data_IF_919260465149
#
_entry.id   IF_919260465149
#
_cell.length_a   1.000
_cell.length_b   1.000
_cell.length_c   1.000
_cell.angle_alpha   90.00
_cell.angle_beta   90.00
_cell.angle_gamma   90.00
#
_symmetry.space_group_name_H-M   'P 1'
#
loop_
_entity.id
_entity.type
_entity.pdbx_description
1 polymer ?
#
# COMPACT_ATOMS: atom_id res chain seq x y z
N UNK A 1 -10.55 6.31 16.07
CA UNK A 1 -9.84 6.58 15.04
C UNK A 1 -10.37 7.67 14.05
N UNK A 2 -9.28 8.85 13.84
CA UNK A 2 -9.73 9.74 13.35
C UNK A 2 -10.07 9.97 11.95
N UNK A 3 -10.82 11.06 11.77
CA UNK A 3 -11.99 11.43 10.13
C UNK A 3 -10.65 11.99 9.32
N UNK A 4 -9.58 11.85 9.76
CA UNK A 4 -8.73 11.98 8.04
C UNK A 4 -8.64 10.47 7.28
N UNK A 5 -8.97 11.32 5.99
CA UNK A 5 -8.33 10.19 4.85
C UNK A 5 -9.53 8.91 4.61
N UNK A 6 -10.74 9.55 5.14
CA UNK A 6 -11.81 8.62 5.26
C UNK A 6 -12.51 8.21 3.59
N UNK A 7 -12.15 9.05 2.64
CA UNK A 7 -12.38 9.25 1.39
C UNK A 7 -10.71 9.63 0.27
N UNK A 8 -9.87 9.35 1.03
CA UNK A 8 -8.80 10.06 0.13
C UNK A 8 -7.53 9.32 0.15
N UNK A 9 -6.81 9.24 -0.36
CA UNK A 9 -5.63 8.53 -0.25
C UNK A 9 -4.70 10.18 0.45
N UNK A 10 -3.89 9.12 1.47
CA UNK A 10 -2.76 10.03 1.99
C UNK A 10 -1.44 9.28 2.06
N UNK A 11 -0.57 10.09 1.69
CA UNK A 11 0.84 10.13 1.82
C UNK A 11 1.27 10.76 3.06
N UNK A 12 1.92 10.10 3.71
CA UNK A 12 3.09 10.76 4.66
C UNK A 12 4.12 12.42 4.37
N UNK A 13 4.28 12.18 3.29
CA UNK A 13 5.59 12.76 2.68
C UNK A 13 5.84 12.17 0.96
N UNK A 14 5.81 13.31 0.19
CA UNK A 14 5.93 13.50 -1.33
C UNK A 14 7.62 14.35 -1.22
N UNK A 15 8.56 13.55 -2.15
CA UNK A 15 9.72 14.17 -2.32
C UNK A 15 10.03 13.85 -3.92
N UNK A 16 10.12 15.70 -4.22
CA UNK A 16 10.78 15.82 -5.65
C UNK A 16 11.95 15.77 -5.94
N UNK A 17 12.63 14.74 -6.37
CA UNK A 17 14.20 14.93 -6.60
C UNK A 17 14.36 14.56 -8.27
N UNK A 18 15.99 14.78 -8.62
CA UNK A 18 16.50 14.59 -9.74
C UNK A 18 17.45 13.35 -10.20
N UNK A 19 16.99 12.92 -10.60
CA UNK A 19 17.99 11.80 -10.60
C UNK A 19 19.35 11.54 -11.60
N UNK A 20 20.44 10.96 -11.75
CA UNK A 20 21.87 11.24 -12.36
C UNK A 20 21.66 11.64 -13.99
N UNK A 21 20.33 11.53 -14.09
CA UNK A 21 20.10 11.75 -15.88
C UNK A 21 19.04 12.98 -16.38
N UNK A 22 19.21 13.86 -14.58
CA UNK A 22 18.17 15.20 -14.55
C UNK A 22 16.93 14.85 -14.82
N UNK A 23 16.18 13.65 -14.68
CA UNK A 23 14.82 13.54 -14.76
C UNK A 23 13.98 13.69 -13.40
N UNK A 24 12.97 14.55 -13.67
CA UNK A 24 11.88 14.29 -12.32
C UNK A 24 11.70 12.92 -11.98
N UNK A 25 12.03 12.77 -10.68
CA UNK A 25 11.61 11.62 -10.13
C UNK A 25 10.34 12.05 -8.89
N UNK A 26 9.55 11.25 -8.62
CA UNK A 26 8.74 11.67 -7.33
C UNK A 26 8.79 10.36 -6.30
N UNK A 27 8.76 10.48 -4.99
CA UNK A 27 8.87 9.61 -4.02
C UNK A 27 7.92 9.60 -3.13
N UNK A 28 6.72 8.75 -3.04
CA UNK A 28 6.27 8.57 -1.78
C UNK A 28 6.50 7.81 -0.61
N UNK A 29 6.85 8.16 0.79
CA UNK A 29 7.04 7.60 1.56
C UNK A 29 5.70 7.36 2.95
N UNK A 30 5.68 6.27 3.38
CA UNK A 30 4.83 6.15 4.17
C UNK A 30 5.35 5.99 5.52
N UNK A 31 5.09 5.90 6.25
CA UNK A 31 6.02 6.09 7.64
C UNK A 31 5.36 5.14 8.87
N UNK A 32 5.41 3.97 9.10
CA UNK A 32 4.91 2.92 10.31
C UNK A 32 6.06 2.77 11.11
N UNK A 33 6.26 3.39 12.06
CA UNK A 33 6.86 3.38 12.99
C UNK A 33 6.31 2.16 14.57
N UNK A 34 5.50 2.00 15.09
CA UNK A 34 5.15 1.73 15.43
C UNK A 34 3.24 0.66 15.55
N UNK A 35 3.14 0.48 14.32
CA UNK A 35 1.92 0.20 13.72
C UNK A 35 2.64 -1.24 13.33
N UNK A 36 1.70 -2.59 13.35
CA UNK A 36 1.80 -3.74 13.30
C UNK A 36 1.86 -4.38 12.11
N UNK A 37 0.83 -3.32 11.06
CA UNK A 37 -0.01 -3.47 9.75
C UNK A 37 0.69 -2.21 8.89
N UNK A 38 0.46 -2.31 7.72
CA UNK A 38 0.44 -1.42 6.58
C UNK A 38 -1.00 -0.92 6.46
N UNK A 39 -1.30 -1.45 7.09
CA UNK A 39 -3.41 -0.79 6.67
C UNK A 39 -3.82 -1.84 6.75
N UNK A 40 -5.59 -1.65 6.61
CA UNK A 40 -6.51 -2.40 6.71
C UNK A 40 -7.59 -2.18 5.40
N UNK A 41 -8.63 -3.02 5.01
CA UNK A 41 -9.99 -2.86 4.76
C UNK A 41 -10.53 -1.88 5.25
N UNK A 42 -11.47 -0.75 5.31
CA UNK A 42 -12.11 -0.02 5.80
C UNK A 42 -13.64 -0.39 5.32
N UNK A 43 -13.49 -1.36 4.10
CA UNK A 43 -14.75 -2.11 3.42
C UNK A 43 -15.17 -3.37 4.25
N UNK A 44 -14.24 -3.86 4.70
CA UNK A 44 -14.22 -5.45 5.40
C UNK A 44 -14.95 -5.08 6.26
N UNK A 45 -14.08 -4.27 7.19
CA UNK A 45 -14.09 -4.11 8.69
C UNK A 45 -15.84 -2.48 8.82
N UNK A 46 -16.00 -2.32 7.74
CA UNK A 46 -17.41 -1.31 8.02
C UNK A 46 -18.50 -2.21 8.64
N UNK A 47 -18.84 -1.78 9.98
CA UNK A 47 -20.50 -2.58 10.50
C UNK A 47 -21.20 -1.88 9.43
N UNK A 48 -21.46 -0.94 8.44
CA UNK A 48 -22.34 -1.31 7.47
C UNK A 48 -22.25 -2.69 6.01
N UNK A 49 -21.23 -3.06 5.67
CA UNK A 49 -20.86 -4.08 5.19
C UNK A 49 -22.00 -5.33 6.23
N UNK A 50 -22.88 -5.74 5.68
CA UNK A 50 -23.67 -6.82 5.97
C UNK A 50 -23.28 -8.18 5.26
N UNK A 51 -21.85 -8.38 4.03
CA UNK A 51 -21.42 -9.35 2.99
C UNK A 51 -19.96 -9.31 3.59
N UNK A 52 -19.55 -9.53 4.59
CA UNK A 52 -18.33 -9.61 5.00
C UNK A 52 -17.67 -10.94 4.59
N UNK A 53 -18.43 -11.77 4.68
CA UNK A 53 -17.78 -13.28 4.19
C UNK A 53 -17.79 -13.05 2.71
N UNK A 54 -18.11 -12.06 1.62
CA UNK A 54 -17.49 -12.36 0.19
C UNK A 54 -16.37 -11.99 0.36
N UNK A 55 -15.62 -10.94 0.97
CA UNK A 55 -14.47 -10.80 1.15
C UNK A 55 -13.53 -12.05 1.44
N UNK A 56 -13.75 -12.87 2.34
CA UNK A 56 -13.42 -14.54 2.60
C UNK A 56 -13.37 -15.34 1.63
N UNK A 57 -14.92 -15.10 0.92
CA UNK A 57 -15.02 -16.17 -0.53
C UNK A 57 -14.51 -15.89 -1.92
N UNK A 58 -14.20 -14.42 -1.74
CA UNK A 58 -13.97 -14.14 -3.15
C UNK A 58 -12.97 -14.66 -3.96
N UNK A 59 -13.45 -15.47 -5.66
CA UNK A 59 -12.77 -15.70 -6.03
C UNK A 59 -12.26 -14.41 -7.24
N UNK A 60 -10.35 -14.25 -7.05
CA UNK A 60 -10.28 -12.73 -7.32
C UNK A 60 -10.66 -12.80 -9.11
N UNK A 61 -10.26 -13.95 -9.81
CA UNK A 61 -10.36 -14.30 -11.31
C UNK A 61 -11.60 -14.11 -11.88
N UNK A 62 -12.80 -14.12 -11.11
CA UNK A 62 -14.43 -13.97 -11.19
C UNK A 62 -14.76 -12.64 -10.89
N UNK A 63 -14.09 -12.01 -9.83
CA UNK A 63 -14.83 -10.68 -9.01
C UNK A 63 -15.42 -9.41 -10.40
N UNK A 64 -16.71 -9.45 -10.02
CA UNK A 64 -17.69 -8.10 -10.45
C UNK A 64 -17.69 -6.91 -9.19
N UNK A 65 -16.65 -6.39 -8.88
CA UNK A 65 -16.23 -4.58 -8.30
C UNK A 65 -17.81 -4.73 -7.49
N UNK A 66 -18.62 -3.89 -8.45
CA UNK A 66 -19.56 -3.56 -8.08
C UNK A 66 -20.67 -4.61 -7.49
N UNK A 67 -20.95 -5.49 -7.44
CA UNK A 67 -21.26 -6.66 -6.64
C UNK A 67 -20.61 -6.99 -5.28
N UNK A 68 -19.53 -7.33 -5.83
CA UNK A 68 -18.73 -8.19 -4.89
C UNK A 68 -17.91 -7.42 -3.79
N UNK A 69 -17.32 -5.81 -4.37
CA UNK A 69 -16.44 -5.32 -3.13
C UNK A 69 -17.50 -4.48 -2.56
N UNK A 70 -17.56 -4.47 -1.43
CA UNK A 70 -18.63 -3.38 -0.36
C UNK A 70 -18.45 -1.91 -0.80
N UNK A 71 -16.89 -1.45 -0.61
CA UNK A 71 -16.63 0.01 -1.04
C UNK A 71 -17.00 0.34 -2.64
N UNK A 72 -17.60 -0.89 -3.66
CA UNK A 72 -17.88 0.01 -4.97
C UNK A 72 -19.07 -0.84 -4.91
N UNK A 73 -19.77 -0.83 -3.85
CA UNK A 73 -21.36 -1.38 -4.39
C UNK A 73 -22.18 -0.20 -4.63
N UNK A 74 -21.67 1.37 -4.72
CA UNK A 74 -22.49 2.58 -4.74
C UNK A 74 -23.78 2.68 -4.38
N UNK A 75 -23.65 2.23 -2.80
CA UNK A 75 -24.95 1.92 -1.98
C UNK A 75 -24.93 3.43 -1.44
N UNK A 76 -23.61 4.22 -1.31
CA UNK A 76 -23.19 5.66 -0.43
C UNK A 76 -22.37 6.16 -1.72
N UNK A 77 -21.82 7.38 -1.27
CA UNK A 77 -20.52 8.32 -1.76
C UNK A 77 -19.57 7.57 -0.85
N UNK A 78 -19.51 6.88 0.29
CA UNK A 78 -18.50 6.14 0.55
C UNK A 78 -18.22 4.63 0.04
N UNK A 79 -19.35 4.16 -0.85
CA UNK A 79 -18.96 2.93 -1.04
C UNK A 79 -18.96 2.94 -2.88
N UNK A 80 -18.49 4.06 -3.12
CA UNK A 80 -18.30 4.48 -4.87
C UNK A 80 -16.73 4.39 -5.01
N UNK A 81 -16.00 3.70 -4.75
CA UNK A 81 -14.56 3.21 -5.13
C UNK A 81 -14.11 2.22 -6.24
N UNK A 82 -13.41 3.02 -6.96
CA UNK A 82 -13.65 2.78 -8.15
C UNK A 82 -12.43 1.93 -8.56
N UNK A 83 -11.61 1.67 -7.35
CA UNK A 83 -9.96 0.75 -7.27
C UNK A 83 -9.36 0.02 -8.40
N UNK A 84 -10.86 -0.99 -8.23
CA UNK A 84 -10.25 -2.15 -8.95
C UNK A 84 -10.67 -1.55 -10.86
N UNK A 85 -11.14 -0.52 -11.24
CA UNK A 85 -10.72 -0.28 -12.61
C UNK A 85 -9.71 0.26 -13.20
N UNK A 86 -8.96 0.77 -12.12
CA UNK A 86 -7.39 1.29 -12.47
C UNK A 86 -6.26 0.58 -12.16
N UNK A 87 -6.40 -0.78 -11.88
CA UNK A 87 -5.16 -1.83 -10.82
C UNK A 87 -4.49 -2.10 -12.02
N UNK A 88 -4.81 -2.42 -13.21
CA UNK A 88 -3.95 -2.54 -14.53
C UNK A 88 -3.17 -1.29 -15.38
N UNK A 89 -3.98 -0.34 -15.10
CA UNK A 89 -3.26 1.34 -15.27
C UNK A 89 -2.44 1.40 -14.33
N UNK A 90 -2.46 1.40 -13.07
CA UNK A 90 -1.35 1.23 -11.95
C UNK A 90 -0.37 0.42 -12.15
N UNK A 91 -0.34 -0.60 -13.07
CA UNK A 91 0.57 -1.71 -13.36
C UNK A 91 0.47 -2.92 -11.99
N UNK A 92 -0.73 -2.90 -11.52
CA UNK A 92 -0.89 -3.81 -10.37
C UNK A 92 -1.77 -5.12 -11.79
N UNK A 93 -1.20 -6.41 -11.29
CA UNK A 93 -1.93 -7.35 -11.89
C UNK A 93 -1.96 -8.28 -10.75
N UNK A 94 -3.24 -8.90 -11.12
CA UNK A 94 -3.92 -9.82 -10.10
C UNK A 94 -3.92 -11.44 -10.47
N UNK A 95 -2.75 -11.71 -11.58
CA UNK A 95 -2.67 -13.10 -12.39
C UNK A 95 -1.99 -13.78 -11.04
N UNK A 96 -1.11 -13.17 -10.57
CA UNK A 96 -0.50 -14.63 -9.23
C UNK A 96 -1.28 -15.21 -8.42
N UNK A 97 -2.66 -13.98 -8.14
CA UNK A 97 -3.67 -14.22 -7.33
C UNK A 97 -4.62 -15.29 -8.11
N UNK A 98 -4.62 -15.76 -9.40
CA UNK A 98 -4.76 -16.41 -10.20
C UNK A 98 -5.25 -17.95 -9.27
N UNK A 99 -6.36 -18.49 -8.46
CA UNK A 99 -6.69 -19.94 -7.51
C UNK A 99 -6.49 -19.51 -6.07
N UNK A 100 -6.46 -18.05 -5.53
CA UNK A 100 -6.51 -17.71 -4.25
C UNK A 100 -7.76 -17.15 -3.94
N UNK A 101 -8.77 -17.77 -2.83
CA UNK A 101 -9.70 -17.89 -2.47
C UNK A 101 -9.37 -16.69 -1.39
N UNK A 102 -10.27 -15.67 -1.53
CA UNK A 102 -10.06 -14.15 -0.58
C UNK A 102 -9.98 -13.23 -0.88
N UNK A 103 -10.61 -11.77 -0.24
CA UNK A 103 -10.43 -10.44 -1.39
C UNK A 103 -8.74 -10.50 -1.22
N UNK A 104 -7.61 -10.01 -1.37
CA UNK A 104 -6.31 -9.74 -1.59
C UNK A 104 -6.06 -8.15 -0.93
N UNK A 105 -7.35 -7.67 -1.04
CA UNK A 105 -6.92 -6.14 -0.37
C UNK A 105 -8.07 -6.05 1.20
N UNK A 106 -8.11 -7.64 1.55
CA UNK A 106 -8.52 -7.25 2.91
C UNK A 106 -7.80 -6.66 3.78
N UNK A 107 -6.39 -7.13 3.53
CA UNK A 107 -5.28 -6.69 4.73
C UNK A 107 -4.23 -5.27 4.69
N UNK A 108 -3.18 -5.87 4.47
CA UNK A 108 -2.02 -4.86 4.06
C UNK A 108 -2.18 -4.35 2.62
N UNK A 109 -2.45 -5.00 1.32
CA UNK A 109 -2.59 -4.92 0.13
C UNK A 109 -3.39 -3.25 0.06
N UNK A 110 -4.32 -3.12 1.20
CA UNK A 110 -5.71 -2.58 0.87
C UNK A 110 -5.13 -1.14 0.17
N UNK A 111 -3.71 -0.60 1.60
CA UNK A 111 -3.18 0.70 1.75
C UNK A 111 -1.99 0.65 0.60
N UNK A 112 -1.55 -0.27 0.04
CA UNK A 112 -1.00 -0.58 -1.17
C UNK A 112 -1.57 0.02 -2.45
N UNK A 113 -2.51 -0.87 -2.66
CA UNK A 113 -2.95 -0.71 -3.72
C UNK A 113 -3.42 1.30 -3.71
N UNK A 114 -3.88 1.74 -2.48
CA UNK A 114 -4.30 3.18 -3.09
C UNK A 114 -3.08 3.48 -3.27
N UNK A 115 -1.95 3.47 -2.05
CA UNK A 115 -0.84 4.05 -2.58
C UNK A 115 -0.14 4.08 -4.69
N UNK A 116 -0.49 2.99 -4.87
CA UNK A 116 0.00 2.63 -6.36
C UNK A 116 -1.00 3.22 -7.21
N UNK A 117 -2.36 3.43 -6.97
CA UNK A 117 -3.09 3.98 -7.71
C UNK A 117 -2.90 5.71 -7.39
N UNK A 118 -2.11 6.15 -6.82
CA UNK A 118 -2.09 7.42 -6.37
C UNK A 118 -0.86 8.03 -7.63
N UNK A 119 0.30 6.81 -7.31
CA UNK A 119 1.40 7.14 -8.28
C UNK A 119 1.27 7.01 -9.35
N UNK A 120 0.46 5.90 -9.52
CA UNK A 120 -0.17 6.16 -11.30
C UNK A 120 -0.40 7.21 -11.89
N UNK A 121 -1.34 7.72 -11.06
CA UNK A 121 -2.07 9.22 -11.26
C UNK A 121 -0.98 10.33 -11.84
N UNK A 122 -0.43 10.18 -10.59
CA UNK A 122 0.86 11.32 -10.42
C UNK A 122 1.77 11.02 -11.69
N UNK A 123 2.12 9.80 -11.79
CA UNK A 123 3.16 9.92 -13.17
C UNK A 123 2.34 10.24 -14.31
N UNK A 124 0.62 9.76 -14.79
CA UNK A 124 0.63 10.46 -15.67
C UNK A 124 -0.26 11.75 -15.87
N UNK A 125 -0.26 12.62 -14.63
CA UNK A 125 -0.80 13.89 -14.88
C UNK A 125 0.28 15.15 -14.66
N UNK A 126 0.74 14.26 -13.60
CA UNK A 126 2.10 15.79 -13.72
C UNK A 126 3.07 16.18 -14.78
N UNK A 127 2.94 15.69 -15.55
CA UNK A 127 3.51 15.81 -17.35
C UNK A 127 5.50 15.64 -16.72
N UNK A 128 5.60 15.97 -16.15
CA UNK A 128 7.35 15.97 -15.52
C UNK A 128 8.06 15.03 -14.99
N UNK A 129 6.92 14.39 -14.01
CA UNK A 129 7.78 12.84 -13.22
C UNK A 129 7.57 11.79 -14.68
N UNK A 130 9.17 11.75 -14.32
CA UNK A 130 8.95 10.04 -15.44
C UNK A 130 8.82 8.85 -14.46
N UNK A 131 8.82 8.56 -12.95
CA UNK A 131 8.46 7.67 -12.41
C UNK A 131 7.77 7.99 -10.94
N UNK A 132 7.14 7.51 -10.59
CA UNK A 132 6.87 7.54 -8.96
C UNK A 132 7.21 6.28 -8.42
N UNK A 133 8.10 6.38 -7.09
CA UNK A 133 8.30 5.38 -6.29
C UNK A 133 7.38 5.04 -5.08
N UNK A 134 7.11 4.46 -4.31
CA UNK A 134 6.52 4.10 -3.32
C UNK A 134 7.30 3.08 -2.32
N UNK A 135 7.56 4.26 -1.17
CA UNK A 135 8.47 3.78 -0.03
C UNK A 135 7.49 3.70 1.37
N UNK A 136 7.88 2.42 1.94
CA UNK A 136 7.31 2.42 3.79
C UNK A 136 8.71 2.68 3.98
N UNK A 137 8.85 3.17 5.08
CA UNK A 137 9.93 3.57 6.18
C UNK A 137 9.18 3.03 7.43
N UNK A 138 10.10 1.86 7.89
CA UNK A 138 9.83 1.16 9.20
C UNK A 138 11.06 0.53 10.31
N UNK A 139 10.98 0.67 11.77
CA UNK A 139 12.07 -0.21 12.34
C UNK A 139 12.16 -1.45 11.46
N UNK A 140 13.68 -1.66 11.68
CA UNK A 140 14.06 -2.96 11.29
C UNK A 140 13.69 -4.41 11.92
N UNK A 141 13.08 -3.89 13.68
CA UNK A 141 12.72 -4.79 14.40
C UNK A 141 11.53 -4.93 14.28
N UNK A 142 10.65 -4.42 13.81
CA UNK A 142 9.40 -4.71 13.35
C UNK A 142 9.04 -5.45 12.20
N UNK A 143 8.73 -6.79 13.14
CA UNK A 143 8.34 -8.11 11.82
C UNK A 143 7.41 -8.01 11.69
N UNK A 144 6.23 -7.23 13.10
CA UNK A 144 4.71 -7.24 12.66
C UNK A 144 4.48 -6.90 11.36
N UNK A 145 4.56 -5.75 11.02
CA UNK A 145 4.78 -4.56 10.04
C UNK A 145 5.32 -5.52 8.98
N UNK A 146 5.72 -6.06 8.26
CA UNK A 146 6.36 -6.53 7.50
C UNK A 146 5.56 -8.24 7.22
N UNK A 147 4.78 -8.40 8.36
CA UNK A 147 4.00 -10.19 8.31
C UNK A 147 3.08 -10.11 6.86
N UNK A 148 2.92 -11.13 6.37
CA UNK A 148 1.85 -11.55 5.14
C UNK A 148 0.96 -12.29 5.93
N UNK A 149 -0.32 -12.00 5.71
CA UNK A 149 -1.31 -12.76 5.79
C UNK A 149 -0.84 -14.05 5.35
N UNK A 150 -1.20 -15.45 5.97
CA UNK A 150 -0.97 -16.84 5.53
C UNK A 150 -1.67 -17.66 4.25
N UNK A 151 -2.80 -16.76 4.11
CA UNK A 151 -3.61 -16.94 2.90
C UNK A 151 -2.86 -16.11 1.17
N UNK A 152 -1.91 -15.06 1.87
CA UNK A 152 -0.87 -14.51 1.00
C UNK A 152 0.44 -15.31 0.64
N UNK A 153 0.81 -15.81 1.73
CA UNK A 153 2.48 -16.57 1.73
C UNK A 153 2.76 -16.82 0.95
N UNK A 154 1.58 -17.71 -0.09
CA UNK A 154 2.46 -17.94 -1.17
C UNK A 154 3.06 -17.14 -2.20
N UNK A 155 3.02 -16.29 -2.03
CA UNK A 155 3.43 -14.62 -3.42
C UNK A 155 5.03 -14.28 -2.40
N UNK A 156 5.32 -14.60 -1.62
CA UNK A 156 6.28 -14.05 -1.01
C UNK A 156 6.32 -14.35 1.04
N UNK A 157 7.50 -13.86 1.02
CA UNK A 157 7.56 -14.32 2.91
C UNK A 157 7.74 -13.41 3.55
N UNK A 158 7.21 -11.90 3.16
CA UNK A 158 6.45 -11.16 3.41
C UNK A 158 6.06 -10.35 2.84
N UNK A 159 5.27 -8.81 3.14
CA UNK A 159 4.15 -8.22 2.48
C UNK A 159 4.85 -7.63 1.38
N UNK A 160 6.55 -7.50 1.66
CA UNK A 160 6.73 -5.75 0.39
C UNK A 160 7.36 -7.11 -0.84
N UNK A 161 8.22 -8.29 -0.42
CA UNK A 161 7.87 -8.85 -1.70
C UNK A 161 6.32 -9.87 -2.01
N UNK A 162 5.83 -10.28 -1.41
CA UNK A 162 4.78 -10.50 -2.48
C UNK A 162 3.54 -9.51 -2.72
N UNK A 163 3.78 -7.83 -2.66
CA UNK A 163 3.10 -7.10 -2.63
C UNK A 163 3.93 -6.39 -3.96
N UNK A 164 5.70 -7.05 -3.74
CA UNK A 164 5.78 -7.15 -5.40
C UNK A 164 6.06 -7.93 -6.95
N UNK A 165 5.09 -9.37 -6.21
CA UNK A 165 4.71 -10.29 -7.20
C UNK A 165 3.61 -9.79 -7.42
N UNK A 166 3.12 -8.60 -7.44
CA UNK A 166 1.48 -8.72 -8.15
C UNK A 166 1.47 -6.96 -8.87
N UNK A 167 3.67 -6.57 -8.88
CA UNK A 167 3.71 -5.45 -10.07
C UNK A 167 3.96 -5.97 -11.24
N UNK A 168 3.66 -4.90 -12.43
CA UNK A 168 4.82 -5.46 -13.55
C UNK A 168 5.17 -4.30 -13.79
N UNK A 169 6.43 -4.28 -15.02
CA UNK A 169 7.40 -3.14 -15.16
C UNK A 169 6.24 -2.16 -15.39
N UNK A 170 5.46 -1.61 -15.29
CA UNK A 170 5.02 -0.18 -15.40
C UNK A 170 5.02 0.12 -14.20
N UNK A 171 4.86 -0.08 -13.11
CA UNK A 171 4.83 0.26 -11.28
C UNK A 171 6.86 -0.52 -10.74
N UNK A 172 6.54 0.70 -10.13
CA UNK A 172 8.41 0.16 -9.64
C UNK A 172 7.98 -0.15 -8.25
N UNK A 173 9.09 -0.99 -7.85
CA UNK A 173 8.87 -2.09 -6.82
C UNK A 173 8.81 -1.22 -5.25
N UNK A 174 7.97 -1.73 -4.77
CA UNK A 174 7.75 -1.30 -3.05
C UNK A 174 9.26 -1.46 -2.34
N UNK A 175 9.77 -0.43 -1.88
CA UNK A 175 10.67 -0.65 -1.11
C UNK A 175 10.53 -0.45 0.17
N UNK A 176 10.75 -1.08 1.42
CA UNK A 176 10.93 -0.98 2.45
C UNK A 176 12.59 -0.22 2.87
N UNK A 177 12.42 0.66 3.82
CA UNK A 177 13.64 1.37 4.29
C UNK A 177 13.65 1.29 5.59
N UNK A 178 14.34 0.59 6.18
CA UNK A 178 14.66 0.49 7.64
C UNK A 178 15.18 1.87 8.36
N UNK A 179 14.52 2.60 9.28
CA UNK A 179 14.54 3.50 10.43
C UNK A 179 16.65 4.10 10.38
N UNK A 180 16.72 2.92 10.75
CA UNK A 180 18.25 2.75 11.14
C UNK A 180 19.04 2.80 9.96
N UNK A 181 18.53 2.43 8.49
CA UNK A 181 19.45 2.57 7.07
C UNK A 181 19.22 4.70 7.18
N UNK A 182 17.97 5.13 7.36
CA UNK A 182 18.03 6.47 7.19
C UNK A 182 19.05 7.30 8.44
N UNK A 183 19.06 6.56 9.61
CA UNK A 183 19.93 7.90 10.45
C UNK A 183 21.06 7.45 10.87
N UNK A 184 21.36 6.13 9.86
CA UNK A 184 23.41 5.91 9.45
C UNK A 184 23.65 7.23 9.43
N UNK A 185 23.70 8.08 8.29
CA UNK A 185 23.71 8.92 7.86
C UNK A 185 23.46 10.73 8.53
N UNK A 186 23.13 10.60 9.91
CA UNK A 186 22.46 11.87 10.08
C UNK A 186 23.31 11.83 11.89
N UNK A 187 24.04 12.75 11.99
CA UNK A 187 25.19 12.89 13.46
C UNK A 187 24.42 12.52 14.39
N UNK A 188 25.20 11.90 15.59
CA UNK A 188 25.04 11.12 16.54
C UNK A 188 24.90 12.27 17.52
N UNK A 189 23.47 13.24 18.10
CA UNK A 189 23.07 14.41 18.24
C UNK A 189 22.51 13.96 19.48
N UNK A 190 22.17 12.95 19.67
CA UNK A 190 20.75 12.42 20.84
C UNK A 190 19.61 12.08 20.16
N UNK A 191 19.49 12.66 19.10
CA UNK A 191 17.84 12.60 17.76
C UNK A 191 18.18 10.39 17.70
N UNK A 192 19.12 10.13 17.04
CA UNK A 192 19.35 8.64 16.98
C UNK A 192 18.81 7.80 17.96
N UNK A 193 19.54 8.34 19.62
CA UNK A 193 18.74 7.91 20.27
C UNK A 193 17.26 7.65 20.93
N UNK A 194 17.04 9.45 20.91
CA UNK A 194 15.35 9.83 20.96
C UNK A 194 14.76 8.69 20.23
N UNK A 195 14.70 8.35 18.84
CA UNK A 195 13.61 7.99 18.24
C UNK A 195 13.85 6.27 18.63
N UNK A 196 14.86 6.06 18.53
CA UNK A 196 15.03 4.44 18.84
C UNK A 196 14.25 4.01 20.93
N UNK A 197 14.24 5.11 21.65
CA UNK A 197 13.84 5.30 22.68
C UNK A 197 12.20 4.76 22.50
N UNK A 198 11.92 5.97 22.23
CA UNK A 198 10.65 6.60 21.51
C UNK A 198 9.53 5.76 20.74
N UNK A 199 10.15 5.19 19.94
CA UNK A 199 9.62 4.28 18.79
C UNK A 199 10.14 3.19 18.11
N UNK A 200 11.29 2.81 18.93
CA UNK A 200 11.79 1.59 18.07
C UNK A 200 11.08 0.73 19.15
N UNK A 201 10.50 -0.27 18.48
CA UNK A 201 9.96 -1.64 18.62
C UNK A 201 11.29 -2.76 18.03
#
# INVERSE_FOLDING_TARGET
GGMAGQNRTSIDAAIWWEDGLYKTRLTFVEWKYTEKALGDCGGHNSRGNDQRYRCETLEVRNIQPARDCYLESRRSNRTSRHYWAHLADAGISLRPLCGHTGCPFMGPFYQLMRQYLLAAYCQDELGDVESVDVVVVGFQGNEDLLRIPEELAHLGHDVVSAWNRLLTRKAPPLRHVPVEDLLSGVPSDGRREYIRERYGV
#
